data_IF_110106415910
#
_entry.id   IF_110106415910
#
_cell.length_a   1.000
_cell.length_b   1.000
_cell.length_c   1.000
_cell.angle_alpha   90.00
_cell.angle_beta   90.00
_cell.angle_gamma   90.00
#
_symmetry.space_group_name_H-M   'P 1'
#
loop_
_entity.id
_entity.type
_entity.pdbx_description
1 polymer ?
#
# COMPACT_ATOMS: atom_id res chain seq x y z
N UNK A 1 -12.35 -0.37 -24.01
CA UNK A 1 -12.21 -0.56 -22.59
C UNK A 1 -13.18 -0.94 -21.54
N UNK A 2 -13.21 -2.65 -20.82
CA UNK A 2 -14.27 -2.86 -20.07
C UNK A 2 -15.12 -2.05 -19.08
N UNK A 3 -15.67 -2.30 -18.37
CA UNK A 3 -16.34 -1.39 -17.41
C UNK A 3 -15.32 -2.03 -16.08
N UNK A 4 -14.94 -3.55 -16.21
CA UNK A 4 -14.53 -4.08 -15.21
C UNK A 4 -12.88 -3.33 -15.56
N UNK A 5 -12.26 -3.00 -16.41
CA UNK A 5 -10.91 -2.87 -16.73
C UNK A 5 -10.68 -1.38 -16.48
N UNK A 6 -11.95 -0.96 -16.15
CA UNK A 6 -11.91 0.76 -15.95
C UNK A 6 -11.80 0.65 -14.23
N UNK A 7 -12.13 -0.10 -14.01
CA UNK A 7 -12.39 -0.11 -12.35
C UNK A 7 -10.96 -1.11 -11.58
N UNK A 8 -10.57 -1.63 -12.51
CA UNK A 8 -9.28 -2.26 -11.77
C UNK A 8 -8.35 -1.18 -12.40
N UNK A 9 -8.23 -0.24 -13.25
CA UNK A 9 -7.34 0.78 -13.44
C UNK A 9 -7.66 1.79 -12.50
N UNK A 10 -8.47 2.50 -11.83
CA UNK A 10 -9.01 3.23 -10.97
C UNK A 10 -8.90 2.41 -9.12
N UNK A 11 -8.77 0.91 -8.97
CA UNK A 11 -8.20 0.64 -7.52
C UNK A 11 -6.04 0.78 -7.95
N UNK A 12 -5.54 0.29 -9.23
CA UNK A 12 -4.12 0.69 -9.10
C UNK A 12 -4.01 2.13 -8.83
N UNK A 13 -4.83 3.25 -9.15
CA UNK A 13 -4.62 4.74 -9.39
C UNK A 13 -4.55 4.77 -7.58
N UNK A 14 -5.62 4.51 -7.11
CA UNK A 14 -5.37 4.41 -5.58
C UNK A 14 -4.22 4.28 -4.67
N UNK A 15 -3.37 2.43 -5.32
CA UNK A 15 -2.60 1.90 -4.73
C UNK A 15 -1.41 3.03 -5.35
N UNK A 16 -1.27 3.94 -6.43
CA UNK A 16 -0.17 4.50 -6.86
C UNK A 16 -0.24 5.72 -6.28
N UNK A 17 -1.32 6.63 -5.59
CA UNK A 17 -1.22 7.35 -5.15
C UNK A 17 -0.93 7.25 -3.33
N UNK A 18 -0.77 5.99 -2.38
CA UNK A 18 -0.50 5.42 -1.82
C UNK A 18 0.90 5.38 -1.73
N UNK A 19 1.25 4.77 -2.73
CA UNK A 19 2.62 4.43 -2.59
C UNK A 19 3.71 6.09 -3.24
N UNK A 20 3.01 7.27 -3.73
CA UNK A 20 3.52 8.32 -3.67
C UNK A 20 3.44 9.08 -2.10
N UNK A 21 2.82 8.92 -1.62
CA UNK A 21 2.23 9.42 -0.33
C UNK A 21 2.59 8.93 1.01
N UNK A 22 3.41 7.58 1.27
CA UNK A 22 3.73 7.08 2.18
C UNK A 22 3.76 7.72 3.88
N UNK A 23 4.30 8.99 3.37
CA UNK A 23 4.65 9.74 4.62
C UNK A 23 3.46 11.16 4.95
N UNK A 24 2.62 10.69 4.05
CA UNK A 24 1.30 11.34 4.55
C UNK A 24 0.39 10.91 5.41
N UNK A 25 0.28 10.65 6.39
CA UNK A 25 -1.03 9.74 7.03
C UNK A 25 -2.52 9.86 6.82
N UNK A 26 -3.18 11.27 6.45
CA UNK A 26 -4.12 11.43 6.03
C UNK A 26 -4.56 11.32 4.69
N UNK A 27 -3.64 11.69 3.93
CA UNK A 27 -3.83 11.18 2.40
C UNK A 27 -3.60 9.68 2.18
N UNK A 28 -2.54 9.36 2.50
CA UNK A 28 -2.42 7.78 2.44
C UNK A 28 -3.84 7.17 3.07
N UNK A 29 -4.36 6.81 4.38
CA UNK A 29 -6.30 6.43 4.94
C UNK A 29 -6.68 6.89 3.74
N UNK A 30 -6.59 8.03 3.39
CA UNK A 30 -8.24 8.57 2.05
C UNK A 30 -8.08 7.50 1.46
N UNK A 31 -6.66 7.32 0.38
CA UNK A 31 -6.14 6.62 -0.45
C UNK A 31 -6.49 4.54 -0.57
N UNK A 32 -5.78 4.40 0.82
CA UNK A 32 -6.43 3.15 1.18
C UNK A 32 -7.68 3.03 1.06
N UNK A 33 -8.71 3.82 2.00
CA UNK A 33 -10.15 3.10 1.72
C UNK A 33 -10.84 3.26 0.49
N UNK A 34 -10.44 4.24 -0.48
CA UNK A 34 -10.42 4.73 -1.57
C UNK A 34 -10.12 3.33 -2.71
N UNK A 35 -9.01 2.94 -2.36
CA UNK A 35 -8.37 1.72 -3.01
C UNK A 35 -9.36 0.58 -2.42
N UNK A 36 -9.46 0.05 -1.87
CA UNK A 36 -10.38 -1.05 -1.04
C UNK A 36 -11.75 -0.91 -1.74
N UNK A 37 -12.37 0.52 -1.77
CA UNK A 37 -13.63 0.29 -2.04
C UNK A 37 -13.73 0.10 -3.93
N UNK A 38 -12.30 0.49 -4.22
CA UNK A 38 -12.81 0.58 -5.83
C UNK A 38 -12.28 -1.06 -6.10
N UNK A 39 -11.22 -1.65 -5.32
CA UNK A 39 -10.97 -3.11 -5.43
C UNK A 39 -11.93 -4.23 -5.18
N UNK A 40 -12.66 -3.81 -4.64
CA UNK A 40 -14.11 -4.79 -4.54
C UNK A 40 -14.86 -4.36 -5.76
N UNK A 41 -15.04 -3.40 -6.26
CA UNK A 41 -15.93 -2.59 -7.34
C UNK A 41 -15.52 -3.55 -8.60
N UNK A 42 -14.14 -3.83 -9.14
CA UNK A 42 -14.03 -4.64 -10.62
C UNK A 42 -14.73 -5.89 -9.78
N UNK A 43 -15.07 -6.77 -8.81
CA UNK A 43 -15.63 -7.82 -9.43
C UNK A 43 -17.25 -7.90 -9.24
N UNK A 44 -17.26 -7.07 -8.98
CA UNK A 44 -19.19 -6.36 -8.72
C UNK A 44 -19.23 -5.99 -10.68
N UNK A 45 -18.33 -5.01 -10.96
CA UNK A 45 -18.73 -4.47 -12.49
C UNK A 45 -18.57 -6.26 -13.53
N UNK A 46 -17.75 -6.95 -12.98
CA UNK A 46 -16.99 -8.25 -13.93
C UNK A 46 -18.72 -8.98 -14.24
N UNK A 47 -19.27 -9.18 -12.75
CA UNK A 47 -20.49 -10.02 -12.85
C UNK A 47 -21.55 -9.48 -13.43
N UNK A 48 -21.58 -8.18 -13.36
CA UNK A 48 -22.75 -7.69 -14.41
C UNK A 48 -22.64 -7.23 -15.64
N UNK A 49 -21.20 -6.77 -16.15
CA UNK A 49 -20.52 -7.04 -17.56
C UNK A 49 -21.15 -8.00 -18.24
N UNK A 50 -20.82 -9.21 -17.36
CA UNK A 50 -20.82 -10.32 -18.33
C UNK A 50 -21.64 -11.57 -18.07
N UNK A 51 -22.66 -11.59 -17.06
CA UNK A 51 -23.68 -11.91 -16.61
C UNK A 51 -24.71 -12.95 -17.32
N UNK A 52 -24.43 -12.12 -18.92
CA UNK A 52 -25.49 -12.22 -20.07
C UNK A 52 -24.82 -13.40 -20.91
N UNK A 53 -23.44 -13.49 -20.80
CA UNK A 53 -22.67 -14.54 -21.76
C UNK A 53 -22.63 -15.42 -21.06
N UNK A 54 -23.14 -16.69 -21.76
CA UNK A 54 -22.92 -18.10 -21.76
C UNK A 54 -21.81 -18.81 -21.48
N UNK A 55 -21.62 -19.80 -20.18
CA UNK A 55 -21.15 -20.03 -19.18
C UNK A 55 -20.14 -19.43 -18.75
N UNK A 56 -20.46 -17.80 -18.08
CA UNK A 56 -19.92 -16.93 -17.57
C UNK A 56 -20.06 -17.63 -15.87
N UNK A 57 -21.15 -17.66 -15.91
CA UNK A 57 -22.05 -18.01 -14.41
C UNK A 57 -21.22 -19.48 -14.11
N UNK A 58 -20.84 -20.21 -14.90
CA UNK A 58 -20.35 -21.62 -14.28
C UNK A 58 -18.47 -21.29 -14.28
N UNK A 59 -17.91 -20.20 -14.87
CA UNK A 59 -16.49 -20.29 -14.72
C UNK A 59 -16.65 -19.22 -13.88
N UNK A 60 -17.60 -17.77 -13.40
CA UNK A 60 -17.39 -17.20 -12.33
C UNK A 60 -17.48 -18.00 -10.97
N UNK A 61 -18.71 -18.94 -11.08
CA UNK A 61 -18.50 -19.64 -9.87
C UNK A 61 -17.45 -20.62 -9.41
N UNK A 62 -16.59 -20.88 -10.17
CA UNK A 62 -15.29 -21.22 -9.75
C UNK A 62 -14.16 -20.25 -9.29
N UNK A 63 -13.96 -19.32 -10.03
CA UNK A 63 -13.18 -18.30 -9.59
C UNK A 63 -13.57 -17.74 -8.22
N UNK A 64 -14.91 -17.59 -7.81
CA UNK A 64 -15.89 -17.26 -6.78
C UNK A 64 -15.04 -18.56 -5.39
N UNK A 65 -15.40 -19.71 -5.89
CA UNK A 65 -14.87 -20.54 -4.73
C UNK A 65 -12.76 -20.65 -4.62
N UNK A 66 -12.36 -19.97 -5.31
CA UNK A 66 -11.06 -19.67 -5.13
C UNK A 66 -10.31 -18.82 -4.41
N UNK A 67 -11.42 -17.32 -4.83
CA UNK A 67 -11.46 -16.54 -3.70
C UNK A 67 -11.79 -16.07 -2.68
N UNK A 68 -12.87 -17.07 -2.05
CA UNK A 68 -13.24 -17.48 -0.70
C UNK A 68 -12.17 -18.26 -0.09
N UNK A 69 -12.09 -19.25 -0.79
CA UNK A 69 -10.51 -19.73 -0.03
C UNK A 69 -9.23 -19.55 -0.31
N UNK A 70 -9.18 -18.04 -0.60
CA UNK A 70 -7.73 -17.15 -0.31
C UNK A 70 -8.08 -16.27 0.90
N UNK A 71 -7.55 -16.50 1.87
CA UNK A 71 -7.87 -15.89 3.19
C UNK A 71 -7.22 -14.48 3.17
N UNK A 72 -6.84 -13.54 2.34
CA UNK A 72 -6.03 -12.12 1.81
C UNK A 72 -7.36 -11.38 1.25
N UNK A 73 -7.93 -12.20 -0.05
CA UNK A 73 -9.25 -11.34 -0.96
C UNK A 73 -10.21 -11.72 0.44
N UNK A 74 -10.28 -12.48 1.48
CA UNK A 74 -11.33 -13.05 2.13
C UNK A 74 -11.10 -11.23 3.14
N UNK A 75 -9.87 -11.00 3.68
CA UNK A 75 -9.43 -10.38 4.34
C UNK A 75 -9.69 -9.02 4.25
N UNK A 76 -9.32 -8.36 2.94
CA UNK A 76 -9.49 -7.22 2.16
C UNK A 76 -11.20 -6.95 2.02
N UNK A 77 -11.80 -7.98 1.58
CA UNK A 77 -13.23 -7.95 1.94
C UNK A 77 -14.24 -7.47 3.38
N UNK A 78 -13.25 -7.75 4.30
CA UNK A 78 -13.95 -7.66 5.71
C UNK A 78 -13.26 -6.15 5.85
N UNK A 79 -12.25 -5.85 6.08
CA UNK A 79 -11.46 -4.39 5.87
C UNK A 79 -12.39 -3.06 5.46
N UNK A 80 -12.81 -3.43 3.82
CA UNK A 80 -14.06 -2.48 3.01
C UNK A 80 -14.98 -2.63 4.45
N UNK A 81 -15.85 -4.04 4.65
CA UNK A 81 -17.30 -4.25 5.50
C UNK A 81 -17.30 -3.23 6.70
N UNK A 82 -15.91 -2.92 7.09
CA UNK A 82 -15.58 -2.22 8.75
C UNK A 82 -15.36 -1.06 8.31
N UNK A 83 -14.85 -0.73 7.14
CA UNK A 83 -14.67 0.79 6.72
C UNK A 83 -15.69 1.70 6.30
N UNK A 84 -16.62 0.89 5.60
CA UNK A 84 -17.81 1.94 5.31
C UNK A 84 -19.09 1.84 6.50
N UNK A 85 -19.23 0.70 7.57
CA UNK A 85 -20.20 0.43 8.19
C UNK A 85 -19.79 1.00 9.80
N UNK A 86 -18.18 0.85 10.35
CA UNK A 86 -18.32 0.99 11.67
C UNK A 86 -16.98 1.98 11.65
N UNK A 87 -15.82 1.60 11.28
CA UNK A 87 -14.48 2.15 11.50
C UNK A 87 -13.26 2.40 10.42
N UNK A 88 -12.60 3.67 10.42
CA UNK A 88 -11.85 3.68 9.60
C UNK A 88 -10.59 1.99 9.89
N UNK A 89 -10.13 1.93 8.31
CA UNK A 89 -8.87 0.94 8.16
C UNK A 89 -8.19 1.20 9.31
N UNK A 90 -7.83 0.19 10.41
CA UNK A 90 -7.08 0.13 11.20
C UNK A 90 -5.61 -0.56 10.67
N UNK A 91 -4.67 0.68 10.63
CA UNK A 91 -3.03 0.78 10.19
C UNK A 91 -2.58 1.25 11.41
N UNK A 92 -1.10 0.76 11.61
CA UNK A 92 -0.05 1.74 12.38
C UNK A 92 1.06 1.69 11.40
N UNK A 93 1.88 3.20 11.53
CA UNK A 93 2.86 3.56 10.71
C UNK A 93 4.48 2.79 11.49
N UNK A 94 4.90 2.61 10.50
CA UNK A 94 6.06 1.94 11.22
C UNK A 94 7.03 2.83 10.81
N UNK A 95 8.04 3.49 11.07
CA UNK A 95 9.05 4.48 10.71
C UNK A 95 10.26 3.79 10.28
N UNK A 96 11.04 4.05 9.37
CA UNK A 96 12.44 3.52 8.84
C UNK A 96 13.20 4.96 8.88
N UNK A 97 14.19 5.64 9.57
CA UNK A 97 15.30 6.59 9.96
C UNK A 97 15.83 6.14 8.79
N UNK A 98 16.08 7.31 8.04
CA UNK A 98 18.55 6.97 7.43
C UNK A 98 18.84 8.01 7.70
N UNK A 99 20.08 7.58 8.48
CA UNK A 99 20.99 8.50 9.09
C UNK A 99 21.80 9.32 7.90
N UNK A 100 22.57 10.67 8.04
CA UNK A 100 22.64 11.10 6.86
C UNK A 100 24.41 10.34 6.54
N UNK A 101 24.51 10.08 5.42
CA UNK A 101 25.94 9.56 4.91
C UNK A 101 27.00 10.83 5.46
N UNK A 102 27.80 10.25 5.95
CA UNK A 102 29.07 10.59 7.07
C UNK A 102 30.47 11.11 5.74
N UNK A 103 30.60 11.85 5.35
CA UNK A 103 32.15 12.13 4.70
C UNK A 103 32.75 11.84 5.55
N UNK A 104 33.39 10.72 6.10
CA UNK A 104 34.76 10.88 7.01
C UNK A 104 36.69 11.45 6.47
N UNK A 105 36.53 11.71 5.20
CA UNK A 105 37.61 11.85 4.37
C UNK A 105 37.49 13.25 4.54
N UNK A 106 36.77 14.14 5.03
CA UNK A 106 37.01 15.70 5.06
C UNK A 106 37.43 15.93 7.05
N UNK A 107 37.36 15.02 7.55
CA UNK A 107 37.97 14.99 8.89
C UNK A 107 39.53 15.18 8.62
N UNK A 108 40.29 16.01 9.47
CA UNK A 108 41.74 15.85 10.01
C UNK A 108 42.23 15.07 11.32
N UNK A 109 42.98 14.30 11.47
CA UNK A 109 43.55 13.46 12.26
C UNK A 109 43.23 14.23 13.73
N UNK A 110 43.12 14.03 15.06
CA UNK A 110 42.66 14.24 16.07
C UNK A 110 41.02 15.20 16.38
N UNK A 111 40.54 15.17 15.12
CA UNK A 111 39.10 16.15 15.22
C UNK A 111 38.13 14.75 15.57
N UNK A 112 37.38 15.59 16.41
CA UNK A 112 36.16 14.65 16.75
C UNK A 112 34.86 15.02 16.10
N UNK A 113 34.02 14.37 15.14
CA UNK A 113 32.27 15.04 14.89
C UNK A 113 32.34 14.05 15.76
N UNK A 114 30.84 15.24 16.47
CA UNK A 114 29.53 14.82 17.45
C UNK A 114 28.23 15.57 16.25
N UNK A 115 27.17 15.06 16.90
CA UNK A 115 25.91 15.32 15.94
C UNK A 115 24.93 14.05 16.60
N UNK A 116 24.01 15.29 17.30
CA UNK A 116 22.55 14.59 17.74
C UNK A 116 21.33 14.49 17.14
N UNK A 117 21.62 13.18 16.69
CA UNK A 117 19.97 12.85 15.43
C UNK A 117 19.22 12.90 16.90
N UNK A 118 17.82 13.64 16.40
CA UNK A 118 16.63 13.57 17.29
C UNK A 118 15.47 13.33 16.18
N UNK A 119 15.06 12.03 16.53
CA UNK A 119 13.72 11.41 15.50
C UNK A 119 11.90 12.00 16.48
N UNK A 120 11.38 12.53 15.21
CA UNK A 120 10.00 12.70 15.92
C UNK A 120 8.95 12.75 14.89
N UNK A 121 8.01 12.68 15.67
CA UNK A 121 6.41 12.78 15.05
C UNK A 121 5.79 14.30 14.84
N UNK A 122 6.04 14.58 13.31
CA UNK A 122 5.80 16.28 13.86
C UNK A 122 3.71 15.59 14.04
N UNK A 123 3.35 17.35 14.27
CA UNK A 123 1.81 17.60 14.81
C UNK A 123 1.01 17.02 13.94
N UNK A 124 1.21 16.69 12.51
CA UNK A 124 0.36 15.74 11.19
C UNK A 124 0.82 14.34 11.23
N UNK A 125 1.42 14.22 12.00
CA UNK A 125 2.09 12.58 12.23
C UNK A 125 2.78 12.04 11.25
N UNK A 126 3.75 13.01 10.61
CA UNK A 126 4.55 12.59 9.60
C UNK A 126 6.29 12.53 10.50
N UNK A 127 7.32 11.59 10.17
CA UNK A 127 8.24 11.09 10.96
C UNK A 127 9.29 12.82 9.84
N UNK A 128 9.79 13.31 11.15
CA UNK A 128 10.91 14.36 11.34
C UNK A 128 11.91 13.65 11.77
N UNK A 129 12.98 14.56 11.10
CA UNK A 129 14.68 13.64 11.54
C UNK A 129 15.52 15.27 11.53
N UNK A 130 15.79 15.29 12.87
CA UNK A 130 16.33 16.58 13.15
C UNK A 130 18.11 16.32 13.55
N UNK A 131 18.93 16.81 12.74
CA UNK A 131 20.37 17.11 13.31
C UNK A 131 20.69 18.17 13.95
N UNK A 132 21.09 18.02 15.16
CA UNK A 132 21.74 19.08 16.25
C UNK A 132 23.00 18.95 16.59
N UNK A 133 23.69 19.90 16.98
CA UNK A 133 24.80 20.24 17.42
C UNK A 133 25.80 19.47 16.57
N UNK A 134 25.84 19.64 15.64
CA UNK A 134 26.94 19.71 14.38
C UNK A 134 28.37 20.59 14.97
N UNK A 135 29.42 19.76 15.46
CA UNK A 135 30.46 20.77 15.42
C UNK A 135 31.11 21.46 14.28
N UNK A 136 30.94 20.98 12.69
CA UNK A 136 30.89 21.82 11.49
C UNK A 136 29.83 21.40 10.50
N UNK A 137 28.93 21.84 10.01
CA UNK A 137 27.94 21.42 9.61
C UNK A 137 28.59 21.45 8.26
N UNK A 138 29.66 22.47 7.89
CA UNK A 138 30.16 22.42 6.29
C UNK A 138 31.14 20.87 6.06
N UNK A 139 31.29 20.32 6.90
CA UNK A 139 32.46 19.03 6.85
C UNK A 139 32.20 17.83 6.53
N UNK A 140 30.86 17.39 6.58
CA UNK A 140 30.44 16.03 6.79
C UNK A 140 29.19 15.02 6.34
N UNK A 141 28.26 16.20 5.94
CA UNK A 141 27.12 15.41 5.69
C UNK A 141 26.84 15.37 4.64
N UNK A 142 27.18 14.61 3.98
CA UNK A 142 26.95 14.17 2.06
C UNK A 142 25.29 13.80 1.37
N UNK A 143 24.32 14.05 2.89
CA UNK A 143 22.91 13.75 2.35
C UNK A 143 21.88 14.24 3.65
N UNK A 144 20.84 14.75 2.85
CA UNK A 144 20.22 14.95 4.25
C UNK A 144 19.26 13.65 4.89
N UNK A 145 18.82 13.76 6.04
CA UNK A 145 18.46 12.54 7.00
C UNK A 145 17.23 12.34 6.13
N UNK A 146 16.75 11.44 5.95
CA UNK A 146 15.00 11.41 5.55
C UNK A 146 14.55 10.34 6.51
N UNK A 147 13.46 9.67 6.58
CA UNK A 147 12.03 8.87 7.19
C UNK A 147 11.21 8.83 6.12
N UNK A 148 11.18 7.53 6.41
CA UNK A 148 10.09 6.39 5.33
C UNK A 148 8.90 5.85 6.49
N UNK A 149 7.53 6.14 5.79
CA UNK A 149 6.64 5.24 6.21
C UNK A 149 6.17 4.27 5.96
N UNK A 150 6.21 2.96 6.46
CA UNK A 150 5.67 1.47 6.55
C UNK A 150 4.37 1.46 7.09
N UNK A 151 3.17 0.92 6.65
CA UNK A 151 2.57 0.94 7.09
C UNK A 151 1.92 -0.51 7.18
N UNK A 152 1.58 -0.93 8.35
CA UNK A 152 0.91 -2.22 8.79
C UNK A 152 -0.49 -2.47 9.13
N UNK A 153 -1.21 -3.27 8.39
CA UNK A 153 -2.24 -3.72 9.07
C UNK A 153 -2.07 -4.20 10.26
N UNK A 154 -3.25 -3.44 11.07
CA UNK A 154 -3.23 -3.91 12.14
C UNK A 154 -4.40 -5.12 12.95
N UNK A 155 -5.20 -5.39 12.07
CA UNK A 155 -5.82 -6.95 12.01
C UNK A 155 -5.89 -8.26 11.55
N UNK A 156 -4.45 -8.28 11.43
CA UNK A 156 -3.33 -9.20 10.66
C UNK A 156 -2.68 -9.56 11.38
N UNK A 157 -2.71 -10.38 11.86
CA UNK A 157 -1.94 -10.84 13.00
C UNK A 157 -0.71 -12.07 12.44
N UNK A 158 0.96 -11.78 12.68
CA UNK A 158 1.82 -12.12 12.52
C UNK A 158 1.26 -13.83 12.10
N UNK A 159 0.86 -14.55 12.79
CA UNK A 159 0.46 -15.93 12.49
C UNK A 159 -0.02 -16.34 11.07
N UNK A 160 -1.16 -15.46 11.01
CA UNK A 160 -1.89 -15.21 9.34
C UNK A 160 -0.93 -15.20 8.30
N UNK A 161 0.19 -14.35 8.46
CA UNK A 161 1.25 -13.57 7.83
C UNK A 161 1.94 -12.94 7.99
N UNK A 162 3.43 -14.73 8.55
CA UNK A 162 4.60 -14.21 8.90
C UNK A 162 5.86 -13.50 8.07
N UNK A 163 5.49 -13.31 6.92
CA UNK A 163 5.88 -13.01 5.78
C UNK A 163 6.40 -11.08 5.93
N UNK A 164 5.11 -10.87 5.77
CA UNK A 164 4.83 -8.91 5.62
C UNK A 164 3.67 -8.62 5.65
N UNK A 165 3.44 -8.00 7.32
CA UNK A 165 1.82 -7.56 6.70
C UNK A 165 1.48 -6.15 6.42
N UNK A 166 2.70 -5.41 5.43
CA UNK A 166 2.83 -4.12 4.86
C UNK A 166 1.77 -4.10 4.02
N UNK A 167 1.15 -2.97 4.41
CA UNK A 167 -0.42 -2.71 3.86
C UNK A 167 -0.26 -2.15 1.67
N UNK A 168 1.18 -1.71 1.73
CA UNK A 168 0.90 -1.57 -0.61
C UNK A 168 1.57 -2.91 -1.03
N UNK A 169 2.53 -3.69 -0.02
CA UNK A 169 3.26 -4.82 -0.66
C UNK A 169 1.97 -6.02 -0.65
N UNK A 170 0.69 -5.66 0.23
CA UNK A 170 -0.54 -6.87 0.15
C UNK A 170 -1.68 -5.92 -0.71
N UNK A 171 -1.56 -4.88 -0.77
CA UNK A 171 -2.57 -4.14 -1.76
C UNK A 171 -1.71 -4.64 -3.22
N UNK A 172 -0.96 -4.33 -3.29
CA UNK A 172 -0.30 -5.20 -4.74
C UNK A 172 -0.29 -6.24 -4.98
N UNK A 173 -0.23 -7.37 -4.15
CA UNK A 173 -0.36 -8.88 -4.55
C UNK A 173 -1.78 -9.60 -4.57
N UNK A 174 -2.38 -8.76 -3.67
CA UNK A 174 -4.33 -8.42 -4.17
C UNK A 174 -4.55 -8.27 -5.56
N UNK A 175 -3.91 -7.21 -5.80
CA UNK A 175 -4.38 -6.70 -7.04
C UNK A 175 -4.02 -7.17 -8.15
N UNK A 176 -2.94 -7.54 -8.27
CA UNK A 176 -2.10 -8.53 -9.37
C UNK A 176 -2.56 -9.67 -8.90
N UNK A 177 -3.42 -10.47 -8.46
CA UNK A 177 -4.08 -11.32 -8.43
C UNK A 177 -5.74 -11.34 -8.82
N UNK A 178 -5.89 -10.21 -8.88
CA UNK A 178 -7.69 -9.57 -9.63
C UNK A 178 -7.19 -9.72 -11.00
N UNK A 179 -5.90 -8.42 -11.19
CA UNK A 179 -5.29 -8.44 -12.81
C UNK A 179 -5.19 -9.86 -13.65
N UNK A 180 -4.60 -10.91 -12.87
CA UNK A 180 -4.76 -12.08 -13.69
C UNK A 180 -6.46 -12.60 -14.32
N UNK A 181 -7.44 -12.56 -13.13
CA UNK A 181 -8.62 -12.96 -13.19
C UNK A 181 -9.27 -12.00 -14.13
N UNK A 182 -9.52 -10.71 -13.93
CA UNK A 182 -9.76 -10.01 -15.11
C UNK A 182 -9.21 -10.26 -16.68
N UNK A 183 -8.05 -10.36 -16.68
CA UNK A 183 -7.09 -11.23 -17.82
C UNK A 183 -7.77 -12.32 -18.45
N UNK A 184 -7.98 -13.38 -17.61
CA UNK A 184 -8.59 -14.64 -17.68
C UNK A 184 -10.08 -14.27 -17.98
N UNK A 185 -11.18 -13.26 -16.93
CA UNK A 185 -12.30 -13.19 -18.01
C UNK A 185 -12.68 -12.73 -19.16
N UNK A 186 -11.51 -11.89 -19.46
CA UNK A 186 -11.58 -11.16 -20.91
C UNK A 186 -11.20 -12.33 -22.10
N UNK A 187 -10.40 -12.62 -21.74
CA UNK A 187 -9.51 -13.55 -22.75
C UNK A 187 -10.90 -14.95 -23.03
N UNK A 188 -11.34 -15.44 -21.73
CA UNK A 188 -12.48 -16.52 -21.65
C UNK A 188 -13.92 -15.82 -22.48
N UNK A 189 -14.32 -14.78 -22.07
CA UNK A 189 -15.47 -14.33 -22.96
C UNK A 189 -15.26 -12.57 -23.34
N UNK A 190 -14.95 -13.00 -24.43
CA UNK A 190 -14.52 -11.60 -25.30
C UNK A 190 -16.34 -10.83 -25.39
N UNK A 191 -16.39 -9.67 -24.91
CA UNK A 191 -17.16 -8.58 -24.95
C UNK A 191 -17.39 -8.38 -26.75
N UNK A 192 -18.31 -8.68 -27.79
CA UNK A 192 -18.42 -8.05 -28.82
C UNK A 192 -17.93 -6.42 -28.54
N UNK A 193 -17.57 -5.67 -29.56
CA UNK A 193 -17.19 -4.45 -29.95
C UNK A 193 -18.28 -3.55 -30.08
#
# INVERSE_FOLDING_TARGET
>A
MTNTRSKFSEAAYFLMQMKATPNDKDVFQHNLSAFLSAFRSITLFMQKEYAHIPNFAAWYALQQATMKADTFLSFFNSQRVLTIHEKPVATRPQYQYYTPSIDLSKLVPGERLTFTLTTNVDESGRPAINISDVTDRSLAIASEASAMTEWLFDDLSQQDNPDNNDVLTLCQAQLDKIEARVSDCEQAFPTPQ
#
